data_IF_828511767825
#
_entry.id   IF_828511767825
#
_cell.length_a   1.000
_cell.length_b   1.000
_cell.length_c   1.000
_cell.angle_alpha   90.00
_cell.angle_beta   90.00
_cell.angle_gamma   90.00
#
_symmetry.space_group_name_H-M   'P 1'
#
loop_
_entity.id
_entity.type
_entity.pdbx_description
1 polymer ?
#
# COMPACT_ATOMS: atom_id res chain seq x y z
N UNK A 1 -10.05 -15.76 7.02
CA UNK A 1 -8.56 -16.31 7.06
C UNK A 1 -8.28 -17.78 8.21
N UNK A 2 -7.82 -18.55 7.66
CA UNK A 2 -7.98 -19.89 8.46
C UNK A 2 -6.69 -19.62 9.47
N UNK A 3 -7.03 -20.72 10.41
CA UNK A 3 -6.14 -20.76 12.07
C UNK A 3 -5.02 -22.25 11.26
N UNK A 4 -4.16 -21.69 11.56
CA UNK A 4 -3.12 -23.09 10.92
C UNK A 4 -2.03 -22.80 12.60
N UNK A 5 -1.75 -24.28 12.65
CA UNK A 5 -0.41 -24.54 13.33
C UNK A 5 0.41 -24.87 13.10
N UNK A 6 1.50 -24.26 13.51
CA UNK A 6 3.00 -25.20 13.21
C UNK A 6 3.74 -25.51 15.23
N UNK A 7 4.86 -26.68 14.54
CA UNK A 7 5.61 -26.87 15.67
C UNK A 7 6.88 -26.05 15.67
N UNK A 8 6.91 -25.38 16.65
CA UNK A 8 8.07 -24.49 16.80
C UNK A 8 9.10 -24.75 17.87
N UNK A 9 10.22 -23.93 17.99
CA UNK A 9 10.89 -24.46 18.53
C UNK A 9 10.78 -23.59 19.98
N UNK A 10 11.66 -23.74 20.99
CA UNK A 10 11.11 -23.30 22.75
C UNK A 10 11.01 -21.34 22.49
N UNK A 11 9.99 -21.02 23.40
CA UNK A 11 10.22 -19.87 23.24
C UNK A 11 10.35 -18.60 21.77
N UNK A 12 10.63 -19.52 20.90
CA UNK A 12 10.42 -18.79 19.66
C UNK A 12 9.18 -17.93 19.50
N UNK A 13 8.19 -18.40 19.37
CA UNK A 13 6.96 -17.46 19.60
C UNK A 13 6.51 -16.79 20.67
N UNK A 14 7.27 -17.23 21.62
CA UNK A 14 7.01 -15.98 22.30
C UNK A 14 8.08 -14.88 22.41
N UNK A 15 9.00 -15.30 21.80
CA UNK A 15 10.24 -14.05 21.45
C UNK A 15 9.40 -13.07 20.28
N UNK A 16 8.97 -13.77 19.04
CA UNK A 16 8.53 -12.95 18.58
C UNK A 16 7.25 -12.21 18.77
N UNK A 17 6.39 -12.36 19.50
CA UNK A 17 5.12 -12.18 20.33
C UNK A 17 5.67 -11.07 21.26
N UNK A 18 7.02 -10.47 21.82
CA UNK A 18 7.07 -9.90 22.50
C UNK A 18 8.04 -8.90 21.64
N UNK A 19 8.15 -9.19 21.00
CA UNK A 19 8.82 -8.06 20.05
C UNK A 19 7.88 -7.02 19.24
N UNK A 20 6.67 -7.53 18.80
CA UNK A 20 5.70 -7.50 17.77
C UNK A 20 4.25 -6.83 18.73
N UNK A 21 3.85 -5.90 18.38
CA UNK A 21 2.42 -5.66 19.24
C UNK A 21 1.62 -6.59 18.68
N UNK A 22 0.61 -7.39 19.68
CA UNK A 22 -0.52 -8.15 19.87
C UNK A 22 -1.55 -7.99 18.22
N UNK A 23 -1.66 -7.09 17.54
CA UNK A 23 -2.91 -6.29 16.92
C UNK A 23 -2.29 -6.53 15.58
N UNK A 24 -0.55 -6.70 15.75
CA UNK A 24 0.42 -6.75 14.06
C UNK A 24 0.78 -7.42 14.30
N UNK A 25 1.11 -8.64 14.93
CA UNK A 25 1.82 -10.01 15.07
C UNK A 25 1.16 -10.67 13.41
N UNK A 26 -0.48 -10.94 13.75
CA UNK A 26 -0.94 -12.03 12.44
C UNK A 26 -0.53 -10.73 11.02
N UNK A 27 -0.22 -9.49 10.99
CA UNK A 27 -0.04 -8.59 9.77
C UNK A 27 1.50 -8.87 9.41
N UNK A 28 2.52 -8.50 10.52
CA UNK A 28 3.58 -8.52 10.20
C UNK A 28 4.59 -9.68 9.66
N UNK A 29 4.04 -10.76 10.08
CA UNK A 29 4.26 -12.39 9.85
C UNK A 29 3.89 -12.76 8.53
N UNK A 30 2.44 -12.33 8.19
CA UNK A 30 2.01 -12.20 6.49
C UNK A 30 2.64 -11.68 5.87
N UNK A 31 3.47 -10.27 5.31
CA UNK A 31 3.78 -9.34 4.74
C UNK A 31 5.32 -10.40 4.90
N UNK A 32 5.80 -10.50 5.63
CA UNK A 32 7.39 -11.07 5.95
C UNK A 32 7.26 -12.10 5.13
N UNK A 33 6.23 -13.36 4.86
CA UNK A 33 6.06 -14.45 3.80
C UNK A 33 5.82 -14.19 2.80
N UNK A 34 5.16 -13.34 2.51
CA UNK A 34 4.60 -12.77 1.27
C UNK A 34 5.99 -11.77 -0.02
N UNK A 35 6.40 -10.92 1.52
CA UNK A 35 7.21 -10.04 0.74
C UNK A 35 8.37 -9.92 0.88
N UNK A 36 8.87 -10.60 1.50
CA UNK A 36 10.43 -10.42 2.61
C UNK A 36 11.11 -11.48 2.17
N UNK A 37 10.56 -12.83 2.55
CA UNK A 37 11.23 -13.98 3.28
C UNK A 37 11.42 -14.27 1.79
N UNK A 38 13.11 -14.66 1.93
CA UNK A 38 13.29 -15.75 0.90
C UNK A 38 14.13 -16.52 1.14
N UNK A 39 14.00 -18.16 0.77
CA UNK A 39 14.64 -19.43 0.61
C UNK A 39 16.63 -18.62 0.92
N UNK A 40 16.87 -18.87 1.93
CA UNK A 40 18.33 -19.31 2.36
C UNK A 40 18.93 -19.95 0.63
N UNK A 41 20.32 -19.75 0.33
CA UNK A 41 21.15 -20.46 -0.02
C UNK A 41 21.42 -21.78 0.14
N UNK A 42 21.93 -21.89 1.23
CA UNK A 42 22.02 -23.49 2.50
C UNK A 42 20.63 -23.98 2.74
N UNK A 43 20.18 -24.56 2.06
CA UNK A 43 18.35 -25.00 2.23
C UNK A 43 18.84 -26.33 3.20
N UNK A 44 20.18 -26.92 3.24
CA UNK A 44 20.17 -28.12 4.50
C UNK A 44 19.57 -27.45 5.95
N UNK A 45 19.63 -26.42 6.08
CA UNK A 45 18.81 -25.52 7.79
C UNK A 45 17.53 -25.50 8.02
N UNK A 46 17.22 -25.71 6.52
CA UNK A 46 15.55 -25.74 6.76
C UNK A 46 15.04 -27.60 6.96
N UNK A 47 16.49 -27.97 6.28
CA UNK A 47 15.99 -29.70 6.82
C UNK A 47 16.21 -31.04 7.98
N UNK A 48 14.93 -29.94 8.65
CA UNK A 48 14.30 -30.33 9.58
C UNK A 48 12.79 -31.14 9.78
N UNK A 49 12.75 -32.45 9.25
CA UNK A 49 11.17 -32.72 9.89
C UNK A 49 10.51 -32.44 10.44
N UNK A 50 9.44 -33.23 11.00
CA UNK A 50 9.08 -33.11 12.20
C UNK A 50 9.79 -33.64 13.34
N UNK A 51 9.88 -32.21 14.22
CA UNK A 51 10.53 -32.57 15.79
C UNK A 51 9.75 -32.57 16.62
N UNK A 52 9.81 -33.91 17.37
CA UNK A 52 9.08 -34.39 18.22
C UNK A 52 9.35 -33.65 19.66
N UNK A 53 7.83 -33.62 20.62
CA UNK A 53 8.24 -32.96 21.46
C UNK A 53 7.71 -31.27 21.38
N UNK A 54 7.63 -30.93 20.16
CA UNK A 54 7.51 -29.44 20.11
C UNK A 54 6.20 -28.92 20.12
N UNK A 55 5.82 -28.13 20.93
CA UNK A 55 4.46 -26.79 21.21
C UNK A 55 3.84 -26.25 20.14
N UNK A 56 2.76 -26.54 19.68
CA UNK A 56 1.94 -26.41 18.54
C UNK A 56 1.83 -25.08 19.06
N UNK A 57 2.06 -23.70 18.17
CA UNK A 57 1.61 -22.61 17.80
C UNK A 57 0.39 -22.25 16.99
N UNK A 58 -0.33 -21.56 16.89
CA UNK A 58 -0.78 -21.08 16.20
C UNK A 58 -1.26 -19.80 15.72
N UNK A 59 -1.17 -19.39 14.23
CA UNK A 59 -1.43 -18.51 13.48
C UNK A 59 -2.53 -18.10 12.36
N UNK A 60 -3.07 -17.00 12.49
CA UNK A 60 -3.91 -16.58 11.30
C UNK A 60 -3.69 -16.32 9.61
N UNK A 61 -4.00 -17.24 9.08
CA UNK A 61 -2.80 -16.88 7.37
C UNK A 61 -4.24 -16.93 6.63
N UNK A 62 -4.05 -16.03 5.50
CA UNK A 62 -4.83 -15.86 4.70
C UNK A 62 -4.54 -16.72 3.56
N UNK A 63 -5.54 -17.38 2.54
CA UNK A 63 -5.06 -18.00 1.38
C UNK A 63 -3.66 -17.23 0.54
N UNK A 64 -3.55 -16.83 0.12
CA UNK A 64 -2.18 -16.14 -0.33
C UNK A 64 -0.39 -16.40 0.41
N UNK A 65 -0.94 -16.56 2.02
CA UNK A 65 -0.06 -16.49 2.60
C UNK A 65 0.27 -18.28 2.72
N UNK A 66 -0.68 -18.95 2.95
CA UNK A 66 -1.08 -20.25 2.80
C UNK A 66 -0.36 -20.63 1.44
N UNK A 67 -0.60 -20.60 0.23
CA UNK A 67 -0.26 -20.78 -1.20
C UNK A 67 1.42 -20.37 -1.05
N UNK A 68 1.41 -19.32 -0.42
CA UNK A 68 3.25 -19.49 -0.32
C UNK A 68 4.09 -20.27 -0.15
N UNK A 69 3.52 -20.30 1.67
CA UNK A 69 4.03 -21.44 2.52
C UNK A 69 4.07 -22.43 1.55
N UNK A 70 3.00 -23.19 1.27
CA UNK A 70 3.50 -24.26 0.15
C UNK A 70 4.23 -24.34 -0.59
N UNK A 71 4.45 -23.25 -1.69
CA UNK A 71 5.28 -23.22 -2.63
C UNK A 71 6.65 -23.43 -2.49
N UNK A 72 6.93 -22.68 -0.65
CA UNK A 72 8.72 -22.42 -0.60
C UNK A 72 9.00 -24.39 -0.07
N UNK A 73 7.72 -24.57 0.56
CA UNK A 73 7.88 -26.29 0.85
C UNK A 73 8.16 -27.59 -0.19
N UNK A 74 7.39 -26.97 -0.70
CA UNK A 74 7.40 -27.91 -1.92
C UNK A 74 9.08 -27.80 -2.98
N UNK A 75 9.67 -26.35 -3.16
CA UNK A 75 11.19 -25.66 -3.97
C UNK A 75 11.57 -26.97 -2.39
N UNK A 76 11.70 -26.70 -1.43
CA UNK A 76 12.83 -27.23 -1.00
C UNK A 76 13.12 -28.90 -0.37
N UNK A 77 11.92 -29.59 -0.82
CA UNK A 77 11.78 -30.82 -0.92
C UNK A 77 12.24 -31.08 -2.25
N UNK A 78 11.82 -30.21 -3.34
CA UNK A 78 12.42 -30.40 -4.96
C UNK A 78 13.67 -30.47 -4.92
N UNK A 79 14.74 -30.35 -4.08
CA UNK A 79 15.95 -29.75 -3.80
C UNK A 79 16.54 -31.29 -2.66
N UNK A 80 15.75 -32.20 -2.62
CA UNK A 80 16.26 -33.39 -2.10
C UNK A 80 16.53 -33.32 0.01
N UNK A 81 15.49 -32.33 -0.13
CA UNK A 81 15.30 -32.06 1.63
C UNK A 81 14.12 -32.35 2.07
N UNK A 82 13.88 -32.51 3.56
CA UNK A 82 12.75 -33.17 4.17
C UNK A 82 12.56 -32.25 4.93
N UNK A 83 11.91 -30.85 4.15
CA UNK A 83 10.97 -29.77 4.77
C UNK A 83 9.77 -30.24 4.78
N UNK A 84 9.05 -29.54 5.73
CA UNK A 84 7.75 -29.32 6.13
C UNK A 84 7.25 -28.10 6.38
N UNK A 85 5.71 -27.97 6.52
CA UNK A 85 5.61 -26.24 7.08
C UNK A 85 5.87 -26.01 8.51
N UNK A 86 6.21 -26.87 9.13
CA UNK A 86 6.51 -26.45 10.77
C UNK A 86 8.33 -25.93 10.50
N UNK A 87 9.33 -26.96 9.82
CA UNK A 87 9.71 -26.82 9.66
C UNK A 87 10.49 -25.03 8.99
N UNK A 88 10.12 -24.90 7.51
CA UNK A 88 9.87 -23.49 7.30
C UNK A 88 9.57 -22.60 7.92
N UNK A 89 8.44 -22.86 8.59
CA UNK A 89 7.96 -21.84 9.67
C UNK A 89 8.85 -21.76 11.03
N UNK A 90 9.53 -22.66 11.31
CA UNK A 90 11.24 -22.66 12.48
C UNK A 90 11.67 -21.73 11.93
N UNK A 91 12.25 -21.72 10.52
CA UNK A 91 13.22 -20.94 9.85
C UNK A 91 13.05 -19.30 9.53
N UNK A 92 11.56 -19.05 9.44
CA UNK A 92 10.85 -18.00 8.90
C UNK A 92 10.68 -16.70 10.76
N UNK A 93 10.84 -17.78 11.27
CA UNK A 93 10.41 -16.89 12.56
C UNK A 93 11.77 -16.54 12.73
N UNK A 94 13.18 -17.72 12.69
CA UNK A 94 14.03 -17.25 13.30
C UNK A 94 14.29 -16.42 12.41
N UNK A 95 14.41 -16.17 11.01
CA UNK A 95 15.03 -15.14 10.57
C UNK A 95 14.46 -13.48 10.57
N UNK A 96 12.64 -13.68 10.96
CA UNK A 96 12.20 -12.65 11.25
C UNK A 96 12.66 -11.98 12.74
N UNK A 97 12.79 -13.13 13.96
CA UNK A 97 13.29 -12.42 14.94
C UNK A 97 14.31 -11.86 14.86
N UNK A 98 15.15 -11.80 14.02
CA UNK A 98 16.71 -11.53 13.74
C UNK A 98 16.91 -10.29 12.99
N UNK A 99 15.76 -9.76 12.27
CA UNK A 99 15.81 -8.89 11.62
C UNK A 99 15.11 -7.61 12.57
N UNK A 100 13.88 -8.27 13.30
CA UNK A 100 13.46 -6.94 14.46
C UNK A 100 14.22 -6.68 15.68
N UNK A 101 15.48 -7.96 15.98
CA UNK A 101 16.55 -7.61 17.12
C UNK A 101 17.51 -6.84 15.85
N UNK A 102 17.91 -6.82 14.99
CA UNK A 102 18.91 -5.82 14.46
C UNK A 102 18.69 -4.39 13.95
N UNK A 103 17.01 -4.30 13.83
CA UNK A 103 16.55 -2.95 13.19
C UNK A 103 16.17 -2.42 14.93
N UNK A 104 16.67 -2.45 16.06
CA UNK A 104 16.00 -2.03 17.19
C UNK A 104 16.10 -0.64 18.05
N UNK A 105 15.64 -0.13 16.66
CA UNK A 105 15.27 1.29 16.83
C UNK A 105 14.19 1.55 16.74
N UNK A 106 13.09 0.56 16.84
CA UNK A 106 11.49 0.45 16.52
C UNK A 106 11.30 -0.74 17.81
N UNK A 107 11.10 -0.08 18.84
CA UNK A 107 9.86 -0.54 19.87
C UNK A 107 8.71 0.05 19.12
N UNK A 108 7.47 -0.72 18.64
CA UNK A 108 6.16 -0.32 18.64
C UNK A 108 6.05 0.82 18.67
N UNK A 109 6.32 2.14 18.67
CA UNK A 109 5.19 2.99 18.43
C UNK A 109 3.91 2.66 18.83
N UNK A 110 3.56 2.45 19.06
CA UNK A 110 2.11 2.11 19.37
C UNK A 110 1.25 2.50 18.20
N UNK A 111 0.84 1.68 16.94
CA UNK A 111 0.97 2.48 15.59
C UNK A 111 -0.36 3.89 16.08
N UNK A 112 0.38 4.69 15.93
CA UNK A 112 -0.32 6.20 16.32
C UNK A 112 -1.07 6.58 14.95
N UNK A 113 -1.88 6.16 14.69
CA UNK A 113 -2.59 5.97 13.35
C UNK A 113 -3.62 7.22 13.03
N UNK A 114 -2.94 8.47 12.71
CA UNK A 114 -3.95 9.49 12.78
C UNK A 114 -4.74 9.52 11.90
N UNK A 115 -6.23 9.83 11.53
CA UNK A 115 -7.14 9.88 10.74
C UNK A 115 -6.96 11.64 10.20
N UNK A 116 -6.37 11.83 8.69
CA UNK A 116 -6.30 13.12 8.65
C UNK A 116 -7.39 13.15 7.67
N UNK A 117 -7.61 14.43 7.17
CA UNK A 117 -8.17 14.97 6.34
C UNK A 117 -7.29 15.54 5.15
N UNK A 118 -7.24 15.28 4.15
CA UNK A 118 -6.46 16.11 2.47
C UNK A 118 -7.28 16.29 1.92
N UNK A 119 -7.14 17.13 0.97
CA UNK A 119 -8.00 17.77 -0.06
C UNK A 119 -7.32 17.62 -1.25
N UNK A 120 -8.16 17.25 -2.07
CA UNK A 120 -7.28 16.57 -3.52
C UNK A 120 -8.34 17.42 -5.21
N UNK A 121 -7.92 17.30 -5.74
CA UNK A 121 -9.02 17.76 -7.22
C UNK A 121 -9.76 16.44 -7.69
N UNK A 122 -11.09 17.33 -7.14
CA UNK A 122 -12.05 16.45 -7.87
C UNK A 122 -12.34 15.48 -8.88
N UNK A 123 -12.31 14.18 -8.15
CA UNK A 123 -12.10 12.67 -9.46
C UNK A 123 -10.85 12.19 -9.14
N UNK A 124 -9.45 12.18 -8.08
CA UNK A 124 -8.64 11.69 -7.84
C UNK A 124 -9.10 10.56 -7.14
N UNK A 125 -10.43 10.60 -6.43
CA UNK A 125 -10.51 9.39 -5.44
C UNK A 125 -10.48 8.58 -6.19
N UNK A 126 -11.51 8.63 -7.25
CA UNK A 126 -12.64 7.83 -8.33
C UNK A 126 -11.10 7.20 -9.27
N UNK A 127 -10.16 7.46 -9.63
CA UNK A 127 -8.99 7.12 -10.44
C UNK A 127 -8.13 6.27 -9.39
N UNK A 128 -8.32 6.73 -8.07
CA UNK A 128 -7.41 5.91 -7.51
C UNK A 128 -7.84 4.76 -7.07
N UNK A 129 -9.41 4.99 -7.10
CA UNK A 129 -10.15 3.27 -6.32
C UNK A 129 -9.90 2.61 -7.84
N UNK A 130 -9.36 2.78 -8.50
CA UNK A 130 -9.19 1.77 -10.04
C UNK A 130 -7.64 1.28 -9.79
N UNK A 131 -7.25 1.57 -9.30
CA UNK A 131 -5.91 1.01 -9.26
C UNK A 131 -5.47 0.35 -7.65
N UNK A 132 -5.91 0.97 -6.93
CA UNK A 132 -5.81 0.80 -5.23
C UNK A 132 -7.26 0.89 -4.59
N UNK A 133 -7.96 -0.50 -4.27
CA UNK A 133 -9.12 -0.55 -3.43
C UNK A 133 -8.82 0.08 -1.95
N UNK A 134 -10.84 0.61 -1.91
CA UNK A 134 -10.79 0.98 -0.38
C UNK A 134 -9.89 0.90 0.25
N UNK A 135 -10.26 -0.15 0.42
CA UNK A 135 -9.80 -1.27 1.93
C UNK A 135 -8.21 -1.17 2.20
N UNK A 136 -7.62 -1.00 0.83
CA UNK A 136 -6.19 -1.63 1.10
C UNK A 136 -5.16 0.23 1.03
N UNK A 137 -6.26 1.51 0.11
CA UNK A 137 -5.69 2.67 0.23
C UNK A 137 -4.54 3.45 1.02
N UNK A 138 -5.27 3.21 2.14
CA UNK A 138 -4.38 3.90 3.58
C UNK A 138 -3.21 3.41 3.97
N UNK A 139 -2.97 2.15 3.31
CA UNK A 139 -2.01 1.11 3.83
C UNK A 139 -0.87 0.99 2.36
N UNK A 140 -1.37 0.98 0.99
CA UNK A 140 -0.91 1.65 0.39
C UNK A 140 -0.37 3.03 0.16
N UNK A 141 -0.50 4.06 0.49
CA UNK A 141 -0.35 5.75 0.90
C UNK A 141 0.75 5.76 1.63
N UNK A 142 0.53 5.24 3.13
CA UNK A 142 1.28 4.53 3.79
C UNK A 142 2.74 3.99 3.63
N UNK A 143 2.76 2.89 2.94
CA UNK A 143 3.91 2.08 2.28
C UNK A 143 4.60 3.05 1.27
N UNK A 144 3.86 3.93 0.86
CA UNK A 144 4.80 4.84 -0.71
C UNK A 144 5.30 5.76 0.08
N UNK A 145 4.55 6.34 0.77
CA UNK A 145 5.84 7.42 1.38
C UNK A 145 6.78 7.14 2.26
N UNK A 146 6.68 5.84 3.30
CA UNK A 146 8.10 5.44 3.82
C UNK A 146 9.14 5.14 2.90
N UNK A 147 8.73 4.43 1.82
CA UNK A 147 9.65 3.57 1.05
C UNK A 147 9.57 4.16 -0.22
N UNK A 148 9.14 4.79 -0.88
CA UNK A 148 8.83 5.02 -2.77
C UNK A 148 8.98 6.57 -2.52
N UNK A 149 8.47 7.57 -2.09
CA UNK A 149 8.23 8.95 -2.21
C UNK A 149 9.34 9.30 -1.97
N UNK A 150 9.41 10.41 -3.44
CA UNK A 150 10.33 11.44 -3.55
C UNK A 150 9.39 12.86 -3.81
N UNK A 151 9.73 13.68 -3.33
CA UNK A 151 8.78 14.85 -3.25
C UNK A 151 8.87 15.41 -5.09
N UNK A 152 7.84 15.89 -6.06
CA UNK A 152 8.27 16.49 -7.16
C UNK A 152 8.74 17.76 -7.21
N UNK A 153 8.94 18.60 -8.43
CA UNK A 153 9.28 19.73 -8.38
C UNK A 153 8.78 20.65 -7.16
N UNK A 154 9.18 22.01 -7.38
CA UNK A 154 8.47 22.79 -5.90
C UNK A 154 7.16 23.58 -6.83
N UNK A 155 7.54 24.08 -8.19
CA UNK A 155 6.48 24.43 -9.69
C UNK A 155 4.83 23.62 -8.99
N UNK A 156 5.31 22.42 -9.42
CA UNK A 156 3.90 20.89 -9.20
C UNK A 156 3.47 20.97 -7.66
N UNK A 157 3.91 21.33 -6.70
CA UNK A 157 3.46 21.08 -5.46
C UNK A 157 2.93 22.37 -4.71
N UNK A 158 2.84 23.64 -5.55
CA UNK A 158 2.68 25.04 -5.97
C UNK A 158 1.24 25.20 -5.97
N UNK A 159 1.25 24.47 -7.41
CA UNK A 159 -0.12 24.52 -8.28
C UNK A 159 -0.93 23.80 -7.23
N UNK A 160 -2.33 24.66 -7.20
CA UNK A 160 -3.74 24.40 -6.11
C UNK A 160 -4.38 23.73 -6.63
N UNK A 161 -5.36 22.82 -6.51
CA UNK A 161 -6.84 22.82 -7.10
C UNK A 161 -7.37 23.40 -7.34
N UNK A 162 -8.56 23.60 -8.25
CA UNK A 162 -9.39 24.92 -8.02
C UNK A 162 -11.12 24.11 -7.48
N UNK A 163 -11.42 22.97 -7.56
CA UNK A 163 -12.12 22.16 -7.14
C UNK A 163 -11.50 20.89 -6.55
N UNK A 164 -12.05 20.85 -5.20
CA UNK A 164 -11.28 20.70 -4.06
C UNK A 164 -12.63 18.69 -4.07
N UNK A 165 -12.17 18.09 -3.50
CA UNK A 165 -12.49 16.56 -2.59
C UNK A 165 -11.89 15.94 -1.73
N UNK A 166 -12.69 15.67 -0.63
CA UNK A 166 -12.13 15.64 0.71
C UNK A 166 -11.95 13.97 0.65
N UNK A 167 -10.73 13.24 1.09
CA UNK A 167 -10.07 12.37 1.52
C UNK A 167 -10.25 12.07 2.83
N UNK A 168 -10.78 11.07 3.58
CA UNK A 168 -9.76 11.00 4.89
C UNK A 168 -8.77 9.83 5.11
N UNK A 169 -7.66 10.15 5.04
CA UNK A 169 -6.33 8.97 5.07
C UNK A 169 -5.98 8.88 6.21
N UNK A 170 -5.78 7.58 6.69
CA UNK A 170 -5.18 6.89 8.18
C UNK A 170 -3.57 6.61 8.23
N UNK A 171 -3.10 7.45 8.03
CA UNK A 171 -1.48 7.01 8.04
C UNK A 171 -0.56 6.57 9.67
N UNK A 172 0.33 5.79 9.67
CA UNK A 172 1.01 6.15 10.86
C UNK A 172 1.47 7.43 11.24
N UNK A 173 2.03 7.66 12.53
CA UNK A 173 2.97 9.06 12.94
C UNK A 173 3.71 9.14 12.35
N UNK A 174 4.86 7.90 11.97
CA UNK A 174 6.06 8.03 11.37
C UNK A 174 5.74 8.05 9.68
N UNK A 175 4.52 8.21 9.29
CA UNK A 175 4.41 8.44 7.53
C UNK A 175 4.07 9.80 7.66
N UNK A 176 3.65 10.25 8.49
CA UNK A 176 3.64 11.93 9.08
C UNK A 176 4.64 12.52 9.13
N UNK A 177 5.37 11.96 10.07
CA UNK A 177 6.73 12.93 10.49
C UNK A 177 7.79 12.79 9.44
N UNK A 178 7.25 11.73 7.89
CA UNK A 178 8.32 12.01 7.12
C UNK A 178 8.30 12.62 6.26
N UNK A 179 6.46 12.71 5.92
CA UNK A 179 5.74 14.65 5.11
C UNK A 179 6.43 15.67 6.12
N UNK A 180 6.50 15.88 7.32
CA UNK A 180 6.68 17.09 7.59
C UNK A 180 8.28 17.48 7.48
N UNK A 181 9.00 16.66 7.28
CA UNK A 181 10.56 16.12 7.25
C UNK A 181 10.59 16.64 5.76
N UNK A 182 9.59 16.32 4.73
CA UNK A 182 9.97 16.67 3.40
C UNK A 182 9.22 18.27 3.13
N UNK A 183 8.55 18.66 3.97
CA UNK A 183 7.78 20.17 4.09
C UNK A 183 9.01 21.34 4.66
N UNK A 184 9.81 21.01 5.73
CA UNK A 184 11.09 21.10 6.11
C UNK A 184 12.42 21.67 5.65
N UNK A 185 12.74 20.09 4.44
CA UNK A 185 13.89 20.39 3.86
C UNK A 185 13.51 21.03 2.75
N UNK A 186 12.27 21.54 2.25
CA UNK A 186 11.93 21.95 1.14
C UNK A 186 11.68 23.69 1.82
N UNK A 187 11.53 23.86 2.53
CA UNK A 187 11.60 25.11 3.56
C UNK A 187 10.75 26.10 2.34
N UNK A 188 9.57 25.88 1.67
CA UNK A 188 9.16 26.83 0.67
C UNK A 188 7.90 27.36 1.42
N UNK A 189 7.77 28.79 1.24
CA UNK A 189 6.40 28.68 1.37
C UNK A 189 4.93 28.59 0.53
N UNK A 190 4.17 27.97 1.34
CA UNK A 190 3.04 27.38 0.11
C UNK A 190 2.72 25.77 -0.09
N UNK A 191 3.88 25.05 0.56
CA UNK A 191 4.46 23.93 0.09
C UNK A 191 4.05 23.15 1.59
N UNK A 192 3.20 22.50 1.86
CA UNK A 192 2.48 22.14 2.93
C UNK A 192 2.21 20.62 2.86
N UNK A 193 1.83 19.69 4.06
CA UNK A 193 1.54 18.42 3.89
C UNK A 193 0.91 17.98 3.15
N UNK A 194 -0.27 18.60 3.15
CA UNK A 194 -1.62 18.43 1.89
C UNK A 194 -0.96 18.77 0.34
N UNK A 195 0.11 19.58 0.41
CA UNK A 195 0.69 19.41 -1.27
C UNK A 195 1.24 18.17 -1.57
N UNK A 196 2.24 18.19 -0.34
CA UNK A 196 2.82 16.41 -0.74
C UNK A 196 2.08 14.98 -0.60
N UNK A 197 0.59 15.27 0.14
CA UNK A 197 -0.34 14.38 -0.22
C UNK A 197 -0.92 13.84 -0.97
N UNK A 198 -1.36 15.48 -1.80
CA UNK A 198 -1.34 15.21 -3.21
C UNK A 198 -0.51 14.23 -4.33
N UNK A 199 0.45 15.46 -4.31
CA UNK A 199 2.04 14.56 -5.03
C UNK A 199 2.22 13.29 -4.62
N UNK A 200 2.08 12.66 -3.73
CA UNK A 200 2.06 11.51 -2.87
C UNK A 200 1.09 10.47 -3.94
N UNK A 201 -0.31 10.76 -4.23
CA UNK A 201 -1.24 10.42 -4.38
C UNK A 201 -1.36 9.83 -6.28
N UNK A 202 -0.91 11.44 -6.50
CA UNK A 202 -0.18 11.40 -7.85
C UNK A 202 0.47 10.94 -8.30
N UNK A 203 1.44 10.11 -7.66
CA UNK A 203 2.78 9.36 -8.29
C UNK A 203 2.15 8.45 -8.01
N UNK A 204 1.38 7.68 -6.51
CA UNK A 204 0.82 6.67 -6.83
C UNK A 204 0.26 6.06 -8.34
N UNK A 205 -0.55 7.09 -8.95
CA UNK A 205 -1.87 6.71 -9.85
C UNK A 205 -0.45 6.19 -11.17
N UNK A 206 0.46 7.56 -11.21
CA UNK A 206 1.17 7.53 -11.92
C UNK A 206 2.55 6.20 -12.63
N UNK A 207 2.66 5.40 -11.23
CA UNK A 207 3.18 4.17 -11.23
C UNK A 207 2.36 3.16 -11.46
N UNK A 208 1.10 3.28 -11.47
CA UNK A 208 0.12 2.10 -11.55
C UNK A 208 -0.54 2.63 -12.61
N UNK A 209 -1.00 3.10 -13.90
CA UNK A 209 -1.38 3.32 -14.47
C UNK A 209 -0.55 3.64 -15.66
N UNK A 210 0.78 4.11 -15.77
CA UNK A 210 1.88 3.79 -16.72
C UNK A 210 1.27 5.32 -17.84
N UNK A 211 0.99 6.33 -17.30
CA UNK A 211 -0.16 6.93 -17.80
C UNK A 211 0.22 8.52 -17.57
N UNK A 212 -0.37 9.83 -17.41
CA UNK A 212 -0.08 11.49 -17.28
C UNK A 212 -1.70 11.48 -16.10
N UNK A 213 -1.24 11.33 -14.73
CA UNK A 213 -2.51 11.17 -14.05
C UNK A 213 -3.07 12.29 -14.14
N UNK A 214 -2.83 13.46 -14.37
CA UNK A 214 -3.45 14.81 -14.54
C UNK A 214 -4.36 14.98 -15.68
N UNK A 215 -4.14 13.70 -16.73
CA UNK A 215 -5.09 13.24 -18.27
C UNK A 215 -6.18 12.76 -17.31
N UNK A 216 -5.95 11.74 -16.52
CA UNK A 216 -6.60 10.40 -16.09
C UNK A 216 -7.34 11.28 -14.85
N UNK A 217 -7.10 12.11 -14.00
CA UNK A 217 -8.15 12.71 -13.04
C UNK A 217 -8.97 13.86 -13.82
N UNK A 218 -8.81 14.54 -15.22
CA UNK A 218 -9.11 15.47 -16.02
C UNK A 218 -10.39 14.67 -16.76
N UNK A 219 -10.39 13.60 -17.53
CA UNK A 219 -11.22 12.59 -17.87
C UNK A 219 -12.44 11.89 -16.80
N UNK A 220 -11.38 11.40 -15.91
CA UNK A 220 -12.36 11.31 -14.34
C UNK A 220 -13.51 12.42 -14.04
N UNK A 221 -13.29 13.39 -14.09
CA UNK A 221 -13.89 15.05 -14.27
C UNK A 221 -15.12 15.07 -14.75
N UNK A 222 -14.17 15.19 -16.40
CA UNK A 222 -15.23 15.25 -17.67
C UNK A 222 -16.43 14.13 -17.50
N UNK A 223 -16.00 12.85 -17.23
CA UNK A 223 -17.18 11.99 -17.25
C UNK A 223 -18.38 12.23 -16.29
N UNK A 224 -17.82 12.79 -14.78
CA UNK A 224 -18.58 12.82 -13.97
C UNK A 224 -19.60 14.34 -14.28
N UNK A 225 -19.04 14.88 -14.79
CA UNK A 225 -19.40 16.65 -15.16
C UNK A 225 -20.60 15.81 -16.18
N UNK A 226 -20.39 15.36 -17.15
CA UNK A 226 -20.98 15.05 -18.30
C UNK A 226 -22.38 14.00 -17.46
N UNK A 227 -21.81 13.07 -17.13
CA UNK A 227 -22.83 12.16 -16.22
C UNK A 227 -24.15 12.97 -15.22
N UNK A 228 -23.80 14.00 -14.87
CA UNK A 228 -24.25 15.26 -13.69
C UNK A 228 -24.94 15.99 -14.36
N UNK A 229 -25.26 16.62 -15.59
CA UNK A 229 -25.59 16.97 -16.52
C UNK A 229 -26.80 16.39 -17.60
N UNK A 230 -26.28 14.81 -17.70
CA UNK A 230 -27.34 14.12 -18.40
C UNK A 230 -28.36 13.84 -17.13
N UNK A 231 -28.02 13.61 -15.84
CA UNK A 231 -29.00 12.75 -14.99
C UNK A 231 -30.00 14.55 -14.94
N UNK A 232 -29.56 15.61 -14.78
CA UNK A 232 -30.34 16.68 -14.40
C UNK A 232 -31.21 16.92 -15.93
N UNK A 233 -30.22 17.00 -16.74
CA UNK A 233 -31.16 17.77 -17.90
C UNK A 233 -31.76 16.54 -19.36
N UNK A 234 -31.73 15.56 -19.15
CA UNK A 234 -31.36 13.99 -19.95
C UNK A 234 -30.85 14.14 -20.93
N UNK A 235 -30.69 12.76 -21.97
CA UNK A 235 -29.57 12.22 -22.21
C UNK A 235 -29.37 13.32 -24.03
N UNK A 236 -30.56 13.45 -24.45
CA UNK A 236 -30.98 13.91 -25.60
C UNK A 236 -30.53 16.16 -25.89
N UNK A 237 -30.71 16.23 -24.31
CA UNK A 237 -30.36 17.86 -24.08
C UNK A 237 -28.77 17.99 -24.39
N UNK A 238 -28.22 16.88 -23.04
CA UNK A 238 -26.61 16.30 -23.18
C UNK A 238 -26.18 16.65 -24.74
N UNK A 239 -26.50 15.84 -25.46
CA UNK A 239 -25.65 15.11 -27.03
C UNK A 239 -26.44 16.19 -27.93
N UNK A 240 -26.81 17.19 -27.86
CA UNK A 240 -27.39 18.53 -28.91
C UNK A 240 -26.23 19.74 -28.16
N UNK A 241 -26.26 20.04 -26.89
CA UNK A 241 -25.01 20.43 -26.15
C UNK A 241 -23.62 20.27 -26.75
N UNK A 242 -23.45 18.59 -26.28
CA UNK A 242 -21.98 18.46 -26.98
C UNK A 242 -22.20 18.30 -28.29
N UNK A 243 -22.79 18.48 -29.17
CA UNK A 243 -23.02 18.58 -30.75
C UNK A 243 -22.71 20.18 -31.01
N UNK A 244 -23.23 21.12 -30.08
CA UNK A 244 -23.01 22.64 -30.10
C UNK A 244 -21.32 22.86 -30.23
N UNK A 245 -20.79 22.64 -28.81
CA UNK A 245 -19.68 22.50 -28.40
C UNK A 245 -17.95 21.96 -30.36
N UNK A 246 -18.83 20.81 -30.29
CA UNK A 246 -18.08 20.25 -31.64
C UNK A 246 -18.25 20.85 -33.04
N UNK A 247 -19.54 21.46 -33.45
CA UNK A 247 -19.27 21.83 -34.45
C UNK A 247 -18.91 23.57 -34.62
N UNK A 248 -19.00 24.14 -33.25
CA UNK A 248 -18.63 25.45 -32.77
C UNK A 248 -16.76 25.95 -33.49
N UNK A 249 -16.28 24.86 -33.40
CA UNK A 249 -14.71 24.47 -33.58
C UNK A 249 -14.48 24.49 -35.46
N UNK A 250 -16.03 24.04 -35.76
CA UNK A 250 -15.45 24.05 -37.53
C UNK A 250 -15.69 25.33 -38.22
N UNK A 251 -16.31 26.41 -37.68
CA UNK A 251 -17.05 27.35 -37.81
C UNK A 251 -16.04 29.17 -37.78
N UNK A 252 -15.18 28.50 -37.09
CA UNK A 252 -14.16 29.77 -37.17
C UNK A 252 -13.19 29.83 -37.59
N UNK A 253 -12.29 30.69 -38.58
CA UNK A 253 -10.95 30.29 -38.97
C UNK A 253 -10.50 31.82 -38.30
N UNK A 254 -10.28 31.35 -37.05
CA UNK A 254 -9.08 32.65 -35.83
C UNK A 254 -7.88 32.68 -36.95
N UNK A 255 -7.59 33.92 -37.45
CA UNK A 255 -7.12 35.14 -38.24
C UNK A 255 -5.56 34.63 -38.08
#
# INVERSE_FOLDING_TARGET
MKQVSFSLLPRQAGTYKSLVDSSMQSKILRNYILHEYQLPEQLSIINEGDKKGLKLEKFLFDEPTNIRLNELVKYVRKNGYIANRSSLMRHILSQLITNLKKNSTIPPKERAVRPLNFYFKKGTKEVLEQFVSFRNRNAVIERFILEDYKPSDVKHLLDKPKELEQMRISVDRTAIEKLDEFVENIAQKGVTRTALMRDVVENIIAKLSNTDTRKLIAEARLQNALFEYEQAFGKDVLRDQLYKYVTYDESDPVH
#
